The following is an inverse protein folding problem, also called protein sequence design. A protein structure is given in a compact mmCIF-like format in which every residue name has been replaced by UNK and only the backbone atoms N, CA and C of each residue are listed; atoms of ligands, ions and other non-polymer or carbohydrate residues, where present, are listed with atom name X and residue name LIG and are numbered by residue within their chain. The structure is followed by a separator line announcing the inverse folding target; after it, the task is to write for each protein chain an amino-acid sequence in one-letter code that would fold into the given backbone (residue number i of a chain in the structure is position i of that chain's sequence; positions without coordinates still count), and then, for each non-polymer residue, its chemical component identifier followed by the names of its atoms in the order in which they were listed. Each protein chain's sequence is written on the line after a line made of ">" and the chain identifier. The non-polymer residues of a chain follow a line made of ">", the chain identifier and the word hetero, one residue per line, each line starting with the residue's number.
data_IF_476512850402
#
_entry.id   IF_476512850402
#
_cell.length_a   1.000
_cell.length_b   1.000
_cell.length_c   1.000
_cell.angle_alpha   90.00
_cell.angle_beta   90.00
_cell.angle_gamma   90.00
#
_symmetry.space_group_name_H-M   'P 1'
#
loop_
_entity.id
_entity.type
_entity.pdbx_description
1 polymer ?
#
# COMPACT_ATOMS: atom_id res chain seq x y z
N UNK A 1 -0.31 14.74 9.25
CA UNK A 1 -0.35 15.76 8.39
C UNK A 1 -2.06 15.56 7.87
N UNK A 2 -2.56 16.46 8.14
CA UNK A 2 -4.07 16.95 7.07
C UNK A 2 -3.50 17.26 6.05
N UNK A 3 -4.44 16.95 4.79
CA UNK A 3 -3.73 17.91 3.50
C UNK A 3 -4.92 17.60 3.31
N UNK A 4 -5.83 18.89 3.01
CA UNK A 4 -7.14 19.50 2.10
C UNK A 4 -6.66 20.45 0.91
N UNK A 5 -7.03 20.47 -0.09
CA UNK A 5 -6.51 21.33 -1.22
C UNK A 5 -6.67 20.99 -2.51
N UNK A 6 -7.05 22.08 -3.69
CA UNK A 6 -7.43 21.81 -4.84
C UNK A 6 -6.65 21.07 -5.28
N UNK A 7 -6.21 19.89 -6.39
CA UNK A 7 -4.91 19.70 -6.79
C UNK A 7 -3.48 19.86 -6.99
N UNK A 8 -3.21 19.12 -5.90
CA UNK A 8 -1.73 19.00 -5.36
C UNK A 8 -0.83 18.20 -5.96
N UNK A 9 0.69 18.33 -6.55
CA UNK A 9 1.54 17.43 -6.31
C UNK A 9 1.95 17.54 -4.81
N UNK A 10 2.27 16.05 -4.23
CA UNK A 10 3.14 16.18 -2.90
C UNK A 10 4.12 15.22 -3.14
N UNK A 11 5.65 15.74 -3.43
CA UNK A 11 6.87 15.57 -3.05
C UNK A 11 7.50 15.10 -1.53
N UNK A 12 7.85 13.90 -1.83
CA UNK A 12 8.71 13.58 -0.41
C UNK A 12 10.04 13.09 -1.10
N UNK A 13 11.25 13.70 -0.98
CA UNK A 13 12.56 13.03 -1.19
C UNK A 13 13.31 12.95 -0.16
N UNK A 14 14.44 11.98 -0.01
CA UNK A 14 15.52 12.07 0.98
C UNK A 14 14.92 12.06 1.99
N UNK A 15 13.56 12.02 2.54
CA UNK A 15 12.69 11.80 3.68
C UNK A 15 13.11 10.81 4.84
N UNK A 16 12.76 11.05 6.18
CA UNK A 16 12.47 9.77 6.99
C UNK A 16 11.68 9.86 8.14
N UNK A 17 10.58 9.52 8.05
CA UNK A 17 9.41 9.45 8.99
C UNK A 17 9.72 8.58 10.16
N UNK A 18 10.43 8.45 11.56
CA UNK A 18 9.93 7.95 12.62
C UNK A 18 9.07 8.24 13.85
N UNK A 19 9.20 6.87 14.79
CA UNK A 19 7.87 6.98 15.87
C UNK A 19 7.79 8.52 16.50
N UNK A 20 8.94 9.47 16.48
CA UNK A 20 9.09 10.67 16.76
C UNK A 20 8.45 11.88 15.88
N UNK A 21 8.36 11.52 14.86
CA UNK A 21 7.42 12.19 13.97
C UNK A 21 6.04 12.00 13.64
N UNK A 22 5.07 11.01 14.39
CA UNK A 22 4.09 10.69 13.62
C UNK A 22 3.18 11.94 14.00
N UNK A 23 2.81 12.28 12.51
CA UNK A 23 1.37 13.91 13.04
C UNK A 23 -0.08 13.75 13.73
N UNK A 24 -0.31 12.46 13.46
CA UNK A 24 -1.36 11.77 14.61
C UNK A 24 -1.25 10.64 15.41
N UNK A 25 -2.13 10.41 16.50
CA UNK A 25 -1.93 9.29 17.22
C UNK A 25 -1.86 7.93 16.03
N UNK A 26 -2.72 8.62 14.93
CA UNK A 26 -3.02 7.31 14.05
C UNK A 26 -2.28 6.94 12.85
N UNK A 27 -1.11 8.23 12.52
CA UNK A 27 0.03 7.28 11.62
C UNK A 27 0.91 8.74 11.19
N UNK A 28 1.42 8.65 9.86
CA UNK A 28 2.41 9.64 9.50
C UNK A 28 1.53 10.44 8.51
N UNK A 29 0.04 10.05 7.95
CA UNK A 29 -0.71 10.87 6.91
C UNK A 29 -1.98 10.10 6.96
N UNK A 30 -2.87 11.07 7.12
CA UNK A 30 -4.08 10.40 6.47
C UNK A 30 -4.55 11.39 5.57
N UNK A 31 -4.97 10.74 4.22
CA UNK A 31 -5.44 11.69 3.14
C UNK A 31 -6.99 11.51 2.60
N UNK A 32 -7.74 12.16 2.90
CA UNK A 32 -9.26 12.03 2.48
C UNK A 32 -9.94 13.40 1.51
N UNK A 33 -9.53 12.98 0.48
CA UNK A 33 -10.44 14.02 -0.64
C UNK A 33 -10.98 13.69 -2.10
N UNK A 34 -11.53 14.39 -2.45
CA UNK A 34 -12.25 14.52 -3.71
C UNK A 34 -12.01 14.72 -4.71
N UNK A 35 -10.68 14.91 -5.27
CA UNK A 35 -9.88 15.92 -6.31
C UNK A 35 -8.82 15.18 -6.66
N UNK A 36 -8.50 15.21 -7.80
CA UNK A 36 -6.86 14.32 -8.59
C UNK A 36 -5.83 15.34 -7.80
N UNK A 37 -5.34 14.30 -6.79
CA UNK A 37 -3.95 14.24 -6.23
C UNK A 37 -2.72 13.26 -6.68
N UNK A 38 -1.34 13.81 -6.72
CA UNK A 38 -0.27 13.24 -7.11
C UNK A 38 0.80 12.82 -5.36
N UNK A 39 0.90 11.70 -5.61
CA UNK A 39 1.95 12.05 -4.41
C UNK A 39 3.50 10.90 -4.36
N UNK A 40 4.53 11.45 -4.33
CA UNK A 40 5.71 10.52 -5.10
C UNK A 40 6.42 10.66 -3.96
N UNK A 41 6.82 9.74 -3.17
CA UNK A 41 7.79 9.11 -2.27
C UNK A 41 9.24 8.76 -3.00
N UNK A 42 10.26 9.22 -2.71
CA UNK A 42 10.97 9.05 -3.05
C UNK A 42 12.61 8.82 -2.60
N UNK A 43 13.52 7.61 -1.77
CA UNK A 43 14.31 7.72 -1.11
C UNK A 43 13.51 7.89 0.26
N UNK A 44 12.44 7.34 0.56
CA UNK A 44 11.56 7.91 1.92
C UNK A 44 12.15 6.74 2.32
N UNK A 45 12.22 6.60 3.79
CA UNK A 45 12.42 6.03 5.28
C UNK A 45 11.28 6.10 6.32
N UNK A 46 10.76 5.15 6.15
CA UNK A 46 9.31 5.22 7.17
C UNK A 46 9.05 3.94 8.06
N UNK A 47 9.69 3.90 9.46
CA UNK A 47 9.99 3.29 10.44
C UNK A 47 9.95 2.98 11.79
N UNK A 48 9.90 2.53 13.14
CA UNK A 48 9.87 2.26 14.10
C UNK A 48 8.57 2.77 14.79
N UNK A 49 7.02 3.03 13.92
CA UNK A 49 5.84 3.29 14.35
C UNK A 49 5.27 2.06 14.88
N UNK A 50 4.53 2.77 16.34
CA UNK A 50 4.41 1.79 16.83
C UNK A 50 3.08 2.13 17.50
N UNK A 51 1.44 2.09 17.19
CA UNK A 51 0.21 2.13 17.26
C UNK A 51 -0.26 1.31 17.64
N UNK A 52 -1.28 1.44 19.21
CA UNK A 52 -2.23 -0.04 19.38
C UNK A 52 -3.43 0.67 19.52
N UNK A 53 -4.06 1.39 19.16
CA UNK A 53 -5.85 1.71 18.71
C UNK A 53 -6.02 1.69 17.63
N UNK A 54 -5.48 2.29 17.05
CA UNK A 54 -5.88 2.24 15.28
C UNK A 54 -4.65 3.30 14.75
N UNK A 55 -4.44 2.43 13.18
CA UNK A 55 -3.90 3.31 12.48
C UNK A 55 -2.90 3.12 11.37
N UNK A 56 -3.06 3.58 10.21
CA UNK A 56 -1.91 3.31 9.04
C UNK A 56 -0.75 3.59 9.02
N UNK A 57 0.17 3.63 8.64
CA UNK A 57 1.29 4.32 8.63
C UNK A 57 1.07 5.79 7.30
N UNK A 58 0.37 4.93 6.00
CA UNK A 58 -0.32 6.12 5.35
C UNK A 58 -1.50 5.76 5.05
N UNK A 59 -2.26 6.40 4.86
CA UNK A 59 -3.89 6.39 4.70
C UNK A 59 -4.44 7.33 3.48
N UNK A 60 -4.81 6.79 2.83
CA UNK A 60 -5.57 7.23 0.95
C UNK A 60 -7.03 6.90 0.92
N UNK A 61 -8.11 7.79 1.21
CA UNK A 61 -9.00 7.52 0.57
C UNK A 61 -9.59 9.23 -1.06
N UNK A 62 -9.38 8.45 -1.80
CA UNK A 62 -10.23 9.30 -2.69
C UNK A 62 -11.45 8.92 -3.43
N UNK A 63 -12.08 9.79 -3.71
CA UNK A 63 -13.62 9.94 -3.80
C UNK A 63 -13.92 10.39 -5.03
N UNK A 64 -14.35 10.17 -6.26
CA UNK A 64 -14.94 11.15 -7.22
C UNK A 64 -14.44 10.97 -9.25
N UNK A 65 -15.95 10.75 -9.25
CA UNK A 65 -15.72 10.61 -10.59
C UNK A 65 -14.82 11.46 -11.79
N UNK A 66 -13.74 10.66 -12.46
CA UNK A 66 -13.30 11.45 -13.59
C UNK A 66 -11.84 11.79 -12.84
N UNK A 67 -11.72 11.70 -11.56
CA UNK A 67 -10.36 11.89 -11.16
C UNK A 67 -9.46 10.27 -11.17
N UNK A 68 -7.78 11.14 -10.98
CA UNK A 68 -6.97 10.35 -11.37
C UNK A 68 -6.55 10.64 -9.04
N UNK A 69 -6.42 8.99 -8.98
CA UNK A 69 -5.35 9.05 -7.62
C UNK A 69 -3.60 8.70 -8.12
N UNK A 70 -2.70 9.24 -8.28
CA UNK A 70 -1.30 8.99 -8.40
C UNK A 70 -0.55 8.89 -7.66
N UNK A 71 -0.01 7.39 -7.29
CA UNK A 71 0.82 7.48 -5.84
C UNK A 71 2.20 6.47 -6.21
N UNK A 72 3.18 6.85 -6.06
CA UNK A 72 4.53 6.40 -7.06
C UNK A 72 5.56 6.38 -5.13
N UNK A 73 5.52 4.93 -4.94
CA UNK A 73 6.80 4.59 -4.08
C UNK A 73 8.50 4.51 -4.85
N UNK A 74 9.59 4.93 -5.03
CA UNK A 74 10.69 4.47 -5.68
C UNK A 74 11.58 4.63 -4.46
N UNK A 75 12.45 3.34 -4.19
CA UNK A 75 13.93 3.20 -3.65
C UNK A 75 13.33 3.41 -1.99
N UNK A 76 12.38 3.23 -1.21
CA UNK A 76 11.63 3.90 0.05
C UNK A 76 12.15 1.90 0.56
N UNK A 77 11.99 2.92 2.19
CA UNK A 77 11.96 1.26 3.10
C UNK A 77 11.05 1.67 4.33
N UNK A 78 10.36 0.85 4.19
CA UNK A 78 9.04 0.83 5.55
C UNK A 78 9.19 -0.64 6.49
N UNK A 79 9.97 0.21 7.32
CA UNK A 79 10.36 -1.42 8.42
C UNK A 79 9.99 -1.23 9.71
N UNK A 80 10.43 -2.56 10.25
CA UNK A 80 10.23 -2.49 11.96
C UNK A 80 8.82 -1.31 12.40
N UNK A 81 7.76 -1.52 11.84
CA UNK A 81 6.48 -0.64 11.93
C UNK A 81 5.63 -2.29 12.71
N UNK A 82 5.16 -1.68 13.86
CA UNK A 82 4.08 -2.28 14.18
C UNK A 82 2.73 -1.17 14.93
N UNK A 83 1.55 -1.83 13.94
CA UNK A 83 0.07 -1.08 13.76
C UNK A 83 -0.76 -2.02 14.24
N UNK A 84 -1.27 -1.60 15.68
CA UNK A 84 -2.70 -2.70 16.16
C UNK A 84 -3.73 -1.80 15.67
N UNK A 85 -4.74 -2.60 16.11
CA UNK A 85 -6.04 -2.53 16.13
C UNK A 85 -7.04 -2.93 15.22
N UNK A 86 -7.82 -1.63 14.75
CA UNK A 86 -8.55 -1.83 13.46
C UNK A 86 -8.03 -1.31 11.93
N UNK A 87 -6.28 -1.21 11.95
CA UNK A 87 -5.83 -0.86 10.98
C UNK A 87 -6.07 -1.28 9.60
N UNK A 88 -6.09 -0.99 8.51
CA UNK A 88 -6.64 -1.43 7.50
C UNK A 88 -4.99 -1.81 6.56
N UNK A 89 -3.81 -1.75 7.08
CA UNK A 89 -2.79 -2.12 6.69
C UNK A 89 -1.61 -1.24 7.15
N UNK A 90 -0.03 -0.98 6.74
CA UNK A 90 0.91 0.39 6.52
C UNK A 90 0.15 1.16 5.65
N UNK A 91 0.14 0.52 4.27
CA UNK A 91 -0.35 1.40 3.49
C UNK A 91 -1.82 1.30 3.18
N UNK A 92 -3.33 1.83 3.28
CA UNK A 92 -3.77 1.41 3.10
C UNK A 92 -4.57 2.41 1.75
N UNK A 93 -5.08 2.10 0.77
CA UNK A 93 -5.52 2.89 -0.69
C UNK A 93 -6.92 2.41 -0.68
N UNK A 94 -8.10 3.25 -0.65
CA UNK A 94 -9.72 3.13 -0.65
C UNK A 94 -9.99 4.75 -1.75
N UNK A 95 -10.09 3.81 -3.18
CA UNK A 95 -10.35 4.47 -4.47
C UNK A 95 -11.68 3.95 -4.50
N UNK A 96 -12.71 5.32 -4.71
CA UNK A 96 -13.63 5.06 -5.27
C UNK A 96 -14.39 5.92 -6.54
N UNK A 97 -15.06 5.74 -7.40
CA UNK A 97 -15.56 5.87 -8.42
C UNK A 97 -14.73 6.73 -9.39
N UNK A 98 -13.00 6.41 -9.13
CA UNK A 98 -12.30 6.53 -9.85
C UNK A 98 -10.69 6.11 -10.58
N UNK A 99 -10.53 7.06 -11.46
CA UNK A 99 -9.20 6.45 -11.73
C UNK A 99 -7.65 6.42 -11.18
N UNK A 100 -6.81 5.45 -10.88
CA UNK A 100 -5.86 5.24 -9.90
C UNK A 100 -4.59 4.44 -10.82
N UNK A 101 -3.47 5.13 -10.78
CA UNK A 101 -2.18 4.70 -10.70
C UNK A 101 -1.19 4.69 -9.24
N UNK A 102 -0.97 3.22 -9.39
CA UNK A 102 0.17 2.60 -7.86
C UNK A 102 1.19 2.17 -8.73
N UNK A 103 2.74 2.50 -8.13
CA UNK A 103 3.88 2.79 -8.57
C UNK A 103 4.51 2.04 -7.00
N UNK A 104 4.76 0.93 -7.13
CA UNK A 104 6.20 0.76 -5.83
C UNK A 104 6.82 0.26 -6.85
N UNK A 105 8.32 1.26 -6.57
CA UNK A 105 9.75 0.73 -7.42
C UNK A 105 10.73 0.41 -6.46
N UNK A 106 11.47 -0.62 -6.58
CA UNK A 106 12.53 -0.60 -5.45
C UNK A 106 12.85 -0.47 -4.40
N UNK A 107 11.84 -1.07 -4.19
CA UNK A 107 11.40 -0.69 -2.10
C UNK A 107 11.44 -1.97 -1.24
N UNK A 108 11.53 -1.79 0.09
CA UNK A 108 11.68 -2.78 0.57
C UNK A 108 10.94 -2.63 2.21
N UNK A 109 10.14 -3.58 2.53
CA UNK A 109 8.90 -3.56 3.41
C UNK A 109 9.48 -5.05 4.31
N UNK A 110 9.67 -4.80 5.44
CA UNK A 110 10.25 -5.47 6.39
C UNK A 110 10.22 -5.34 7.65
N UNK A 111 10.20 -6.63 8.26
CA UNK A 111 9.66 -6.85 9.95
C UNK A 111 8.43 -5.93 9.90
N UNK A 112 7.52 -5.74 9.34
CA UNK A 112 6.47 -5.22 10.25
C UNK A 112 5.69 -6.05 10.71
N UNK A 113 4.59 -5.19 11.76
CA UNK A 113 3.60 -6.36 12.39
C UNK A 113 2.68 -5.72 12.42
N UNK A 114 1.12 -5.84 11.60
CA UNK A 114 -0.08 -5.09 11.75
C UNK A 114 -1.30 -5.98 11.67
N UNK A 115 -2.12 -5.15 12.15
CA UNK A 115 -3.90 -6.16 12.13
C UNK A 115 -4.51 -6.31 11.13
N UNK A 116 -3.41 -5.81 10.22
CA UNK A 116 -4.52 -6.63 8.40
C UNK A 116 -4.06 -6.60 7.55
N UNK A 117 -2.38 -6.57 7.40
CA UNK A 117 -1.68 -6.85 6.27
C UNK A 117 -0.79 -5.49 5.79
N UNK A 118 -0.08 -5.90 4.97
CA UNK A 118 0.76 -4.85 4.80
C UNK A 118 1.03 -3.61 3.84
N UNK A 119 0.22 -4.14 2.43
CA UNK A 119 -0.50 -3.47 2.05
C UNK A 119 -1.79 -3.26 1.67
N UNK A 120 -2.66 -2.51 1.70
CA UNK A 120 -4.01 -2.56 1.15
C UNK A 120 -4.74 -2.12 -0.01
N UNK A 121 -5.28 -1.94 -0.96
CA UNK A 121 -5.63 -1.09 -1.82
C UNK A 121 -7.44 -2.42 -2.23
N UNK A 122 -7.99 -1.25 -1.82
CA UNK A 122 -9.85 -1.70 -1.48
C UNK A 122 -10.69 -0.24 -2.71
N UNK A 123 -10.51 -0.94 -3.81
CA UNK A 123 -11.04 -0.30 -4.90
C UNK A 123 -12.51 -0.42 -5.48
N UNK A 124 -13.54 0.73 -5.40
CA UNK A 124 -14.77 0.42 -5.79
C UNK A 124 -15.20 1.31 -6.79
N UNK A 125 -15.99 0.52 -7.98
CA UNK A 125 -16.06 1.39 -9.22
C UNK A 125 -15.26 2.01 -9.74
N UNK A 126 -13.68 1.52 -9.86
CA UNK A 126 -12.82 2.46 -9.83
C UNK A 126 -12.19 1.37 -11.17
N UNK A 127 -11.27 2.09 -12.19
CA UNK A 127 -10.48 1.66 -12.67
C UNK A 127 -8.84 1.73 -12.59
N UNK A 128 -7.55 0.97 -13.10
CA UNK A 128 -6.57 1.54 -12.80
C UNK A 128 -5.51 0.47 -13.09
N UNK A 129 -4.19 1.04 -12.74
CA UNK A 129 -3.21 0.04 -12.58
C UNK A 129 -2.25 -0.01 -11.05
N UNK A 130 -1.82 -1.07 -10.75
CA UNK A 130 -0.80 -1.09 -9.81
C UNK A 130 0.11 -2.07 -10.28
N UNK A 131 1.38 -1.43 -9.83
CA UNK A 131 2.64 -2.06 -10.54
C UNK A 131 3.74 -2.36 -9.38
N UNK A 132 3.94 -3.11 -9.10
CA UNK A 132 4.92 -3.51 -7.79
C UNK A 132 6.41 -4.30 -8.63
N UNK A 133 7.37 -3.11 -8.58
CA UNK A 133 8.72 -3.99 -9.30
C UNK A 133 9.78 -3.82 -8.31
N UNK A 134 10.73 -4.71 -8.79
CA UNK A 134 12.03 -5.05 -7.78
C UNK A 134 12.12 -4.76 -6.20
N UNK A 135 10.91 -5.46 -6.03
CA UNK A 135 10.31 -4.95 -4.13
C UNK A 135 10.69 -6.34 -3.55
N UNK A 136 10.95 -5.84 -2.07
CA UNK A 136 10.81 -6.94 -1.28
C UNK A 136 9.90 -6.82 -0.23
N UNK A 137 9.20 -8.06 0.23
CA UNK A 137 8.58 -7.90 1.37
C UNK A 137 9.28 -9.20 1.71
N UNK A 138 9.51 -8.59 3.50
CA UNK A 138 10.52 -9.51 4.01
C UNK A 138 10.00 -10.06 5.75
N UNK A 139 9.76 -10.85 6.08
CA UNK A 139 9.10 -11.09 7.64
C UNK A 139 7.92 -10.00 7.95
N UNK A 140 7.51 -9.65 7.02
CA UNK A 140 5.80 -9.36 7.54
C UNK A 140 4.51 -9.91 7.85
N UNK A 141 4.07 -9.64 8.89
CA UNK A 141 3.06 -10.52 9.37
C UNK A 141 1.80 -9.57 9.90
N UNK A 142 0.84 -10.50 9.35
CA UNK A 142 -0.79 -10.10 9.58
C UNK A 142 -1.10 -10.94 10.87
N UNK A 143 -1.94 -9.62 11.86
CA UNK A 143 -2.98 -10.54 12.68
C UNK A 143 -3.82 -11.25 11.92
N UNK A 144 -4.51 -10.95 11.19
CA UNK A 144 -5.44 -11.45 10.25
C UNK A 144 -5.03 -12.40 9.71
N UNK A 145 -5.24 -14.19 9.84
CA UNK A 145 -5.02 -15.08 9.13
C UNK A 145 -5.48 -14.96 7.59
N UNK A 146 -6.34 -13.85 7.32
CA UNK A 146 -6.93 -14.27 5.78
C UNK A 146 -6.72 -13.18 5.45
N UNK A 147 -5.44 -12.52 5.25
CA UNK A 147 -4.89 -11.33 4.96
C UNK A 147 -3.48 -11.63 4.44
N UNK A 148 -3.04 -11.28 3.19
CA UNK A 148 -1.92 -11.39 2.66
C UNK A 148 -1.07 -9.70 3.10
N UNK A 149 0.37 -10.28 2.88
CA UNK A 149 1.49 -8.83 2.68
C UNK A 149 0.76 -8.12 1.59
N UNK A 150 -0.21 -8.28 0.37
CA UNK A 150 -0.69 -7.11 -0.77
C UNK A 150 -2.24 -8.27 -0.39
N UNK A 151 -2.86 -7.34 -0.15
CA UNK A 151 -4.24 -7.35 -0.39
C UNK A 151 -5.21 -6.17 -1.25
N UNK A 152 -5.50 -7.04 -2.39
CA UNK A 152 -6.14 -6.46 -3.46
C UNK A 152 -7.99 -6.56 -3.48
N UNK A 153 -8.60 -5.74 -3.28
CA UNK A 153 -9.90 -5.98 -3.18
C UNK A 153 -10.49 -5.27 -4.09
N UNK A 154 -11.45 -5.42 -5.41
CA UNK A 154 -11.85 -4.94 -6.16
C UNK A 154 -13.66 -4.91 -6.33
N UNK A 155 -14.15 -3.92 -6.30
CA UNK A 155 -15.69 -4.08 -6.20
C UNK A 155 -16.48 -3.03 -7.07
N UNK A 156 -17.44 -3.85 -7.82
CA UNK A 156 -18.00 -2.63 -8.83
C UNK A 156 -19.22 -3.06 -10.02
N UNK A 157 -19.76 -2.53 -9.93
CA UNK A 157 -21.36 -3.08 -11.13
C UNK A 157 -21.05 -3.12 -12.50
N UNK A 158 -20.20 -2.33 -13.24
CA UNK A 158 -19.87 -2.96 -14.21
C UNK A 158 -18.85 -2.26 -14.87
N UNK A 159 -17.42 -3.15 -15.42
CA UNK A 159 -16.15 -2.38 -16.15
C UNK A 159 -15.10 -2.02 -15.55
N UNK A 160 -15.00 -1.97 -14.47
CA UNK A 160 -13.87 -2.43 -13.43
C UNK A 160 -12.56 -3.04 -13.73
N UNK A 161 -11.98 -2.67 -14.91
CA UNK A 161 -10.77 -3.39 -15.48
C UNK A 161 -9.28 -2.53 -14.68
N UNK A 162 -9.01 -3.49 -14.03
CA UNK A 162 -8.17 -3.43 -13.05
C UNK A 162 -7.18 -4.16 -13.32
N UNK A 163 -5.60 -3.76 -13.28
CA UNK A 163 -4.24 -4.58 -13.77
C UNK A 163 -3.13 -4.01 -12.69
N UNK A 164 -3.24 -5.84 -11.81
CA UNK A 164 -1.68 -5.53 -11.02
C UNK A 164 -0.65 -6.34 -11.70
N UNK A 165 0.33 -5.85 -11.58
CA UNK A 165 1.41 -6.29 -12.14
C UNK A 165 2.68 -6.57 -11.03
N UNK A 166 3.04 -7.39 -10.73
CA UNK A 166 4.15 -8.01 -9.75
C UNK A 166 5.30 -8.58 -10.61
N UNK A 167 6.22 -7.45 -10.71
CA UNK A 167 7.44 -8.26 -11.42
C UNK A 167 9.10 -8.39 -10.91
N UNK A 168 9.71 -8.91 -10.53
CA UNK A 168 11.52 -9.21 -9.76
C UNK A 168 10.76 -9.21 -8.72
N UNK A 169 9.94 -9.79 -7.60
CA UNK A 169 9.50 -9.15 -6.56
C UNK A 169 9.92 -9.87 -5.26
N UNK A 170 10.17 -10.04 -4.22
CA UNK A 170 10.76 -11.58 -3.00
C UNK A 170 9.75 -11.36 -2.59
N UNK A 171 9.06 -12.36 -1.50
CA UNK A 171 8.26 -12.31 -0.49
C UNK A 171 8.73 -13.55 -0.10
N UNK A 172 9.25 -13.20 1.18
CA UNK A 172 10.15 -13.96 2.10
C UNK A 172 9.40 -14.06 3.74
N UNK A 173 9.09 -15.25 4.67
CA UNK A 173 8.87 -14.81 5.91
C UNK A 173 7.50 -14.32 5.96
N UNK A 174 6.82 -13.87 5.13
CA UNK A 174 5.35 -13.12 5.26
C UNK A 174 4.34 -14.01 5.98
N UNK A 175 3.15 -13.63 6.72
CA UNK A 175 1.92 -14.44 6.26
C UNK A 175 1.22 -13.91 5.60
N UNK A 176 1.62 -14.77 4.24
CA UNK A 176 1.29 -14.68 3.00
C UNK A 176 1.16 -13.75 2.46
N UNK A 177 1.78 -13.83 0.79
CA UNK A 177 2.19 -12.86 -0.39
C UNK A 177 1.05 -12.15 -1.04
N UNK A 178 0.44 -12.48 -1.40
CA UNK A 178 -0.94 -11.51 -2.04
C UNK A 178 -2.09 -12.51 -2.03
N UNK A 179 -3.16 -11.69 -1.35
CA UNK A 179 -4.56 -11.93 -2.41
C UNK A 179 -4.84 -11.00 -3.74
N UNK A 180 -5.77 -11.55 -3.98
CA UNK A 180 -6.82 -10.77 -5.28
C UNK A 180 -8.09 -11.24 -5.13
N UNK A 181 -9.24 -10.20 -4.60
CA UNK A 181 -10.59 -10.51 -4.61
C UNK A 181 -10.98 -9.55 -5.55
N UNK A 182 -12.11 -10.11 -6.08
CA UNK A 182 -12.53 -9.41 -7.05
C UNK A 182 -14.21 -10.11 -6.57
N UNK A 183 -14.93 -8.86 -6.44
CA UNK A 183 -16.46 -9.35 -6.59
C UNK A 183 -17.52 -9.20 -7.26
N UNK A 184 -16.73 -7.94 -7.97
CA UNK A 184 -17.48 -7.46 -9.40
C UNK A 184 -16.43 -7.35 -10.43
N UNK A 185 -16.80 -7.22 -11.85
CA UNK A 185 -16.15 -7.22 -12.98
C UNK A 185 -14.72 -7.63 -13.48
N UNK A 186 -13.82 -7.11 -14.02
CA UNK A 186 -12.35 -7.84 -14.35
C UNK A 186 -11.37 -7.55 -13.98
N UNK A 187 -10.59 -8.67 -12.90
CA UNK A 187 -9.04 -7.93 -12.87
C UNK A 187 -8.26 -8.93 -13.19
N UNK A 188 -7.00 -8.75 -13.78
CA UNK A 188 -5.86 -9.15 -14.46
C UNK A 188 -4.38 -9.25 -13.53
N UNK A 189 -3.82 -10.12 -13.44
CA UNK A 189 -2.76 -10.05 -12.41
C UNK A 189 -1.86 -10.62 -12.88
N UNK A 190 -0.71 -9.76 -13.87
CA UNK A 190 0.82 -10.17 -14.47
C UNK A 190 1.92 -10.89 -13.02
N UNK A 191 2.27 -11.57 -13.16
CA UNK A 191 2.92 -12.16 -11.81
C UNK A 191 4.53 -12.57 -12.63
N UNK A 192 5.51 -12.45 -12.81
CA UNK A 192 6.83 -12.57 -13.37
C UNK A 192 7.84 -12.36 -12.41
N UNK A 193 8.79 -13.01 -12.77
CA UNK A 193 9.97 -13.47 -12.05
C UNK A 193 10.53 -12.93 -10.24
N UNK A 194 9.22 -14.04 -9.70
CA UNK A 194 8.49 -13.15 -8.09
C UNK A 194 9.17 -14.81 -7.21
N UNK A 195 9.92 -14.38 -6.52
CA UNK A 195 9.87 -15.37 -5.34
C UNK A 195 8.95 -15.30 -4.27
N UNK A 196 8.54 -16.48 -4.20
CA UNK A 196 7.70 -16.62 -2.95
C UNK A 196 8.29 -17.74 -2.14
N UNK A 197 8.78 -17.57 -0.68
CA UNK A 197 9.26 -19.06 0.46
C UNK A 197 9.38 -18.48 1.48
N UNK A 198 8.56 -19.22 2.46
CA UNK A 198 8.55 -19.80 4.04
C UNK A 198 10.11 -19.71 4.99
N UNK A 199 11.26 -19.71 4.23
CA UNK A 199 12.49 -20.10 4.41
C UNK A 199 13.62 -19.23 4.72
N UNK A 200 13.99 -18.99 5.99
CA UNK A 200 15.16 -17.93 6.55
C UNK A 200 16.41 -17.68 5.87
N UNK A 201 16.67 -18.85 5.04
CA UNK A 201 17.74 -18.06 3.90
C UNK A 201 17.60 -18.08 2.75
N UNK A 202 16.97 -17.00 2.48
CA UNK A 202 17.16 -16.16 0.53
C UNK A 202 18.12 -15.19 1.15
N UNK A 203 19.56 -15.60 0.22
CA UNK A 203 20.40 -14.38 -0.27
C UNK A 203 19.41 -13.20 -0.65
N UNK A 204 19.36 -12.29 0.11
CA UNK A 204 18.73 -11.40 -0.28
C UNK A 204 19.98 -10.50 -0.71
#
# INVERSE_FOLDING_TARGET
>A
MFISGNHNTFNFEDCRFDSNFSFNPDGIALYNNSVSDSFYFKNVNMFNHNTIINGELLYFISEGSGNALLLNFDSCAIFNNKLGGSSKGLIALLVYDETYNIKINNCLFENNKIAQGSLIVDVTNSKGEISIKNTKFYNNKSQNPNLACIDYIGRGENGTDNVFYLDNCVFARNDGAFTMINEFGSSIAYITNCTFSIMENILL
#
